data_IF_824852911840
#
_entry.id   IF_824852911840
#
_cell.length_a   1.000
_cell.length_b   1.000
_cell.length_c   1.000
_cell.angle_alpha   90.00
_cell.angle_beta   90.00
_cell.angle_gamma   90.00
#
_symmetry.space_group_name_H-M   'P 1'
#
loop_
_entity.id
_entity.type
_entity.pdbx_description
1 polymer ?
#
# COMPACT_ATOMS: atom_id res chain seq x y z
N UNK A 1 32.37 14.97 -14.52
CA UNK A 1 32.04 15.71 -13.13
C UNK A 1 30.69 15.66 -13.64
N UNK A 2 29.48 15.48 -14.64
CA UNK A 2 28.18 15.09 -14.45
C UNK A 2 27.88 13.71 -13.75
N UNK A 3 28.60 12.86 -14.44
CA UNK A 3 28.60 11.52 -13.80
C UNK A 3 28.72 11.53 -11.84
N UNK A 4 29.55 11.69 -11.42
CA UNK A 4 29.46 12.04 -10.23
C UNK A 4 28.67 12.59 -9.26
N UNK A 5 28.05 13.79 -9.89
CA UNK A 5 27.16 14.46 -9.35
C UNK A 5 25.80 13.58 -8.94
N UNK A 6 25.59 13.09 -10.16
CA UNK A 6 24.40 12.02 -10.09
C UNK A 6 24.26 10.96 -9.08
N UNK A 7 25.77 10.82 -9.18
CA UNK A 7 25.67 9.23 -7.95
C UNK A 7 25.77 10.09 -6.47
N UNK A 8 26.37 11.13 -5.92
CA UNK A 8 26.23 11.72 -4.94
C UNK A 8 24.69 12.10 -4.47
N UNK A 9 23.81 12.89 -5.62
CA UNK A 9 22.38 12.94 -5.45
C UNK A 9 21.40 11.98 -5.32
N UNK A 10 21.96 10.70 -5.56
CA UNK A 10 21.57 9.28 -5.17
C UNK A 10 21.63 8.55 -4.43
N UNK A 11 23.13 9.07 -3.62
CA UNK A 11 23.26 8.77 -2.55
C UNK A 11 22.60 9.03 -1.46
N UNK A 12 22.31 10.47 -1.35
CA UNK A 12 21.77 11.34 -0.50
C UNK A 12 20.13 11.37 -0.81
N UNK A 13 19.55 10.98 -1.43
CA UNK A 13 18.35 11.09 -1.86
C UNK A 13 18.12 9.46 -1.23
N UNK A 14 18.90 7.96 -1.41
CA UNK A 14 18.91 6.98 -0.78
C UNK A 14 18.78 7.13 0.82
N UNK A 15 20.11 7.59 1.49
CA UNK A 15 19.79 8.02 2.70
C UNK A 15 18.57 8.30 3.31
N UNK A 16 17.37 9.20 2.44
CA UNK A 16 16.25 9.73 2.59
C UNK A 16 15.47 8.64 2.42
N UNK A 17 15.58 7.92 1.32
CA UNK A 17 14.61 6.92 1.01
C UNK A 17 14.56 5.40 1.66
N UNK A 18 15.59 5.55 2.31
CA UNK A 18 15.75 4.38 3.50
C UNK A 18 15.07 4.49 5.06
N UNK A 19 14.15 5.70 5.05
CA UNK A 19 13.07 6.05 6.15
C UNK A 19 11.97 5.46 5.94
N UNK A 20 11.59 5.38 4.53
CA UNK A 20 10.23 5.04 3.88
C UNK A 20 10.62 3.45 3.03
N UNK A 21 11.64 2.87 2.91
CA UNK A 21 11.59 1.54 1.76
C UNK A 21 12.75 0.67 2.95
N UNK A 22 12.38 -0.75 3.20
CA UNK A 22 13.00 -1.29 4.03
C UNK A 22 14.47 -1.62 3.30
N UNK A 23 15.04 -1.49 1.78
CA UNK A 23 16.10 -1.76 1.29
C UNK A 23 15.61 -2.53 -0.33
N UNK A 24 17.02 -3.20 -0.55
CA UNK A 24 16.50 -3.58 -2.15
C UNK A 24 16.45 -5.28 -1.80
N UNK A 25 16.27 -5.73 -0.92
CA UNK A 25 16.22 -7.74 -0.70
C UNK A 25 14.93 -8.13 0.03
N UNK A 26 14.65 -9.21 -0.07
CA UNK A 26 13.45 -9.45 0.45
C UNK A 26 14.62 -9.76 1.99
N UNK A 27 15.41 -9.81 2.29
CA UNK A 27 15.66 -10.19 3.76
C UNK A 27 15.88 -8.66 4.20
N UNK A 28 16.11 -7.49 3.93
CA UNK A 28 15.88 -6.03 3.84
C UNK A 28 14.35 -6.09 4.64
N UNK A 29 13.48 -6.17 3.91
CA UNK A 29 11.87 -6.42 3.88
C UNK A 29 11.42 -7.07 5.29
N UNK A 30 11.99 -8.44 5.44
CA UNK A 30 11.75 -9.36 5.93
C UNK A 30 12.04 -9.04 7.64
N UNK A 31 13.78 -8.18 7.96
CA UNK A 31 14.32 -7.48 8.55
C UNK A 31 13.51 -6.26 9.29
N UNK A 32 12.72 -5.31 8.25
CA UNK A 32 12.31 -4.66 8.67
C UNK A 32 10.43 -4.62 9.29
N UNK A 33 9.97 -5.85 8.73
CA UNK A 33 8.71 -6.89 9.17
C UNK A 33 8.68 -7.29 10.77
N UNK A 34 10.51 -7.53 11.16
CA UNK A 34 10.36 -8.43 12.34
C UNK A 34 10.44 -6.97 12.97
N UNK A 35 11.11 -5.96 13.09
CA UNK A 35 11.40 -4.43 13.72
C UNK A 35 9.82 -4.00 13.79
N UNK A 36 9.06 -3.90 13.25
CA UNK A 36 8.11 -3.29 13.21
C UNK A 36 7.01 -4.16 14.27
N UNK A 37 7.24 -5.56 14.03
CA UNK A 37 6.91 -6.61 15.41
C UNK A 37 7.01 -6.66 16.29
N UNK A 38 8.14 -6.02 16.70
CA UNK A 38 9.22 -6.40 17.83
C UNK A 38 7.90 -4.58 18.57
N UNK A 39 8.01 -3.46 17.78
CA UNK A 39 7.38 -2.31 18.37
C UNK A 39 5.78 -2.52 18.56
N UNK A 40 5.48 -3.67 18.16
CA UNK A 40 3.62 -3.86 18.40
C UNK A 40 2.73 -3.58 16.76
N UNK A 41 3.61 -3.41 15.69
CA UNK A 41 3.20 -3.30 14.49
C UNK A 41 2.99 -4.51 13.61
N UNK A 42 1.93 -4.53 13.09
CA UNK A 42 1.86 -5.83 12.14
C UNK A 42 2.33 -4.99 10.90
N UNK A 43 3.15 -5.69 10.39
CA UNK A 43 3.59 -5.92 8.74
C UNK A 43 3.12 -5.94 7.55
N UNK A 44 2.76 -5.16 6.47
CA UNK A 44 2.45 -5.23 5.51
C UNK A 44 3.57 -4.98 4.04
N UNK A 45 4.16 -6.41 3.85
CA UNK A 45 5.37 -6.29 2.53
C UNK A 45 4.54 -5.92 1.40
N UNK A 46 5.59 -4.77 0.63
CA UNK A 46 5.20 -4.70 -1.34
C UNK A 46 6.62 -4.81 -1.78
N UNK A 47 6.62 -5.06 -2.71
CA UNK A 47 7.54 -5.20 -3.69
C UNK A 47 7.57 -3.88 -4.68
N UNK A 48 8.47 -3.09 -5.25
CA UNK A 48 8.23 -2.08 -5.84
C UNK A 48 8.68 -2.35 -7.42
N UNK A 49 7.79 -1.64 -7.98
CA UNK A 49 7.80 -2.00 -9.66
C UNK A 49 6.18 -2.46 -10.10
N UNK A 50 6.09 -1.98 -11.37
CA UNK A 50 4.46 -2.41 -11.54
C UNK A 50 4.79 -2.49 -13.14
N UNK A 51 3.89 -2.79 -13.80
CA UNK A 51 3.80 -2.88 -15.30
C UNK A 51 4.84 -4.13 -16.40
N UNK A 52 5.14 -4.90 -15.21
CA UNK A 52 6.20 -6.27 -15.97
C UNK A 52 5.46 -7.24 -16.70
N UNK A 53 6.30 -7.74 -17.71
CA UNK A 53 5.70 -8.41 -19.05
C UNK A 53 6.94 -9.40 -19.18
N UNK A 54 7.98 -9.27 -18.19
CA UNK A 54 9.00 -10.67 -18.66
C UNK A 54 8.24 -11.62 -17.88
N UNK A 55 7.98 -12.81 -18.40
CA UNK A 55 7.40 -13.69 -17.33
C UNK A 55 8.37 -14.48 -16.74
N UNK A 56 9.78 -14.24 -16.89
CA UNK A 56 11.24 -14.60 -15.90
C UNK A 56 10.99 -13.63 -15.03
N UNK A 57 10.83 -12.85 -14.72
CA UNK A 57 10.42 -11.76 -14.37
C UNK A 57 9.53 -11.92 -13.24
N UNK A 58 8.39 -12.17 -13.96
CA UNK A 58 7.16 -11.99 -13.21
C UNK A 58 7.08 -13.22 -12.26
N UNK A 59 7.75 -14.42 -12.82
CA UNK A 59 8.40 -15.79 -12.18
C UNK A 59 8.70 -15.35 -10.63
N UNK A 60 9.95 -14.68 -10.78
CA UNK A 60 10.77 -14.57 -9.85
C UNK A 60 9.54 -13.83 -8.74
N UNK A 61 9.56 -12.79 -9.32
CA UNK A 61 8.49 -12.08 -8.06
C UNK A 61 7.30 -12.70 -7.50
N UNK A 62 6.35 -13.81 -7.90
CA UNK A 62 5.76 -14.64 -7.37
C UNK A 62 6.57 -15.34 -6.25
N UNK A 63 7.84 -15.72 -6.72
CA UNK A 63 8.64 -16.32 -5.68
C UNK A 63 9.07 -15.85 -4.58
N UNK A 64 9.32 -14.71 -5.05
CA UNK A 64 9.67 -13.72 -3.50
C UNK A 64 8.40 -13.40 -2.45
N UNK A 65 7.56 -13.28 -3.36
CA UNK A 65 6.05 -13.24 -2.28
C UNK A 65 5.63 -14.49 -1.48
N UNK A 66 6.12 -15.04 -2.06
CA UNK A 66 5.96 -16.83 -1.56
C UNK A 66 7.08 -17.09 -0.29
N UNK A 67 8.08 -16.23 -0.77
CA UNK A 67 9.34 -16.47 0.26
C UNK A 67 9.00 -15.70 1.77
N UNK A 68 8.32 -14.23 1.09
CA UNK A 68 8.27 -13.67 1.63
C UNK A 68 6.89 -14.38 3.13
N UNK A 69 5.72 -14.79 3.07
CA UNK A 69 4.64 -15.21 3.31
C UNK A 69 5.14 -16.64 4.30
N UNK A 70 5.38 -17.35 4.01
CA UNK A 70 6.45 -18.35 4.32
C UNK A 70 7.22 -17.90 5.61
N UNK A 71 7.96 -17.00 5.33
CA UNK A 71 8.74 -16.32 6.71
C UNK A 71 8.04 -15.75 7.66
N UNK A 72 7.20 -15.01 7.38
CA UNK A 72 5.63 -14.78 8.47
C UNK A 72 5.56 -15.39 9.40
N UNK A 73 5.29 -17.22 8.92
CA UNK A 73 4.68 -17.96 9.89
C UNK A 73 6.10 -18.17 10.78
N UNK A 74 7.35 -18.24 10.02
CA UNK A 74 8.66 -18.79 10.99
C UNK A 74 8.94 -17.81 11.94
N UNK A 75 8.56 -16.42 11.71
CA UNK A 75 9.25 -15.71 12.84
C UNK A 75 8.29 -14.64 13.22
N UNK A 76 6.86 -15.79 13.07
CA UNK A 76 5.42 -15.62 14.07
C UNK A 76 5.54 -13.86 13.77
N UNK A 77 5.83 -13.11 12.68
CA UNK A 77 5.65 -11.69 12.29
C UNK A 77 3.68 -11.65 11.89
N UNK A 78 2.96 -10.70 12.83
CA UNK A 78 1.43 -10.75 12.11
C UNK A 78 1.44 -9.42 10.98
N UNK A 79 0.77 -9.73 10.03
CA UNK A 79 0.54 -8.93 9.19
C UNK A 79 -0.15 -9.17 7.33
N UNK A 80 0.41 -8.92 6.65
CA UNK A 80 0.42 -9.41 5.27
C UNK A 80 1.63 -8.90 4.42
N UNK A 81 0.96 -9.22 2.87
CA UNK A 81 1.57 -8.60 2.10
C UNK A 81 0.68 -7.86 1.20
N UNK A 82 1.04 -6.74 0.16
CA UNK A 82 0.43 -5.95 -1.04
C UNK A 82 1.03 -6.52 -2.22
N UNK A 83 0.22 -6.65 -3.06
CA UNK A 83 0.59 -7.23 -4.45
C UNK A 83 -0.19 -6.66 -5.72
N UNK A 84 0.75 -5.70 -6.58
CA UNK A 84 0.11 -4.96 -7.28
C UNK A 84 -0.03 -6.30 -9.00
N UNK A 85 -1.24 -6.29 -9.21
CA UNK A 85 -1.95 -7.03 -10.70
C UNK A 85 -0.91 -7.13 -11.55
N UNK A 86 -0.24 -5.37 -11.96
CA UNK A 86 0.73 -5.29 -13.49
C UNK A 86 1.90 -5.98 -12.81
N UNK A 87 2.56 -6.04 -11.65
CA UNK A 87 3.85 -6.98 -11.35
C UNK A 87 3.56 -8.66 -11.33
N UNK A 88 2.81 -9.40 -11.37
CA UNK A 88 2.05 -10.51 -11.77
C UNK A 88 1.43 -10.77 -12.69
N UNK A 89 1.11 -10.08 -13.61
CA UNK A 89 1.10 -10.95 -14.77
C UNK A 89 -0.33 -9.66 -15.38
N UNK A 90 -0.89 -8.87 -15.10
CA UNK A 90 -2.02 -8.03 -15.55
C UNK A 90 -1.65 -7.53 -16.47
N UNK A 91 -0.76 -6.77 -17.11
CA UNK A 91 -0.05 -6.46 -18.40
C UNK A 91 -0.08 -7.10 -19.50
N UNK A 92 -0.12 -8.79 -19.06
CA UNK A 92 0.20 -10.18 -20.15
C UNK A 92 -1.54 -10.33 -20.34
N UNK A 93 -2.25 -10.36 -19.02
CA UNK A 93 -3.43 -11.16 -19.37
C UNK A 93 -4.02 -11.34 -17.91
N UNK A 94 -5.54 -11.28 -18.15
CA UNK A 94 -6.12 -11.25 -16.70
C UNK A 94 -6.44 -12.65 -16.28
N UNK A 95 -5.78 -13.85 -17.14
CA UNK A 95 -5.51 -15.00 -17.07
C UNK A 95 -4.35 -15.44 -16.30
N UNK A 96 -2.91 -14.50 -16.80
CA UNK A 96 -1.71 -14.79 -16.54
C UNK A 96 -1.51 -14.49 -14.50
N UNK A 97 -2.46 -13.04 -14.77
CA UNK A 97 -2.67 -12.51 -13.32
C UNK A 97 -3.33 -13.47 -12.35
N UNK A 98 -4.56 -13.73 -12.66
CA UNK A 98 -4.75 -14.57 -11.68
C UNK A 98 -4.47 -16.37 -11.40
N UNK A 99 -3.75 -16.44 -12.61
CA UNK A 99 -2.78 -18.26 -12.05
C UNK A 99 -1.86 -17.43 -10.92
N UNK A 100 -1.05 -16.40 -11.42
CA UNK A 100 0.16 -16.05 -10.21
C UNK A 100 -0.50 -15.60 -9.09
N UNK A 101 -1.61 -14.66 -9.04
CA UNK A 101 -2.02 -14.29 -7.65
C UNK A 101 -2.48 -15.77 -7.09
N UNK A 102 -3.30 -16.68 -7.71
CA UNK A 102 -3.65 -17.67 -6.95
C UNK A 102 -2.38 -18.56 -6.30
N UNK A 103 -1.09 -18.77 -6.79
CA UNK A 103 -0.15 -19.57 -6.26
C UNK A 103 0.44 -18.48 -5.10
N UNK A 104 0.45 -17.28 -5.11
CA UNK A 104 1.01 -16.54 -3.70
C UNK A 104 -0.40 -16.48 -2.88
N UNK A 105 -1.38 -16.43 -3.04
CA UNK A 105 -2.31 -16.82 -1.78
C UNK A 105 -2.28 -18.20 -1.21
N UNK A 106 -2.05 -19.48 -2.30
CA UNK A 106 -2.16 -20.86 -1.77
C UNK A 106 -1.10 -20.62 -0.30
N UNK A 107 -0.05 -20.30 -0.58
CA UNK A 107 1.39 -20.03 0.30
C UNK A 107 0.94 -19.15 1.38
N UNK A 108 0.11 -18.05 1.47
CA UNK A 108 -0.18 -17.09 2.32
C UNK A 108 -1.10 -18.05 3.05
N UNK A 109 -1.74 -18.73 2.79
CA UNK A 109 -3.22 -19.68 3.71
C UNK A 109 -2.34 -20.59 4.35
N UNK A 110 -1.09 -21.26 3.90
CA UNK A 110 -0.65 -22.20 4.79
C UNK A 110 0.43 -21.25 5.74
N UNK A 111 0.43 -20.04 5.84
CA UNK A 111 1.20 -19.40 6.66
C UNK A 111 -0.24 -18.07 7.54
N UNK A 112 -1.09 -18.13 7.17
CA UNK A 112 -2.23 -17.33 7.72
C UNK A 112 -1.86 -15.95 7.94
N UNK A 113 -1.38 -15.18 6.31
CA UNK A 113 -0.75 -14.46 5.98
C UNK A 113 -1.97 -13.45 5.17
N UNK A 114 -2.08 -12.27 5.39
CA UNK A 114 -3.48 -11.78 4.39
C UNK A 114 -3.01 -11.27 3.12
N UNK A 115 -3.65 -11.42 2.02
CA UNK A 115 -2.94 -10.66 0.90
C UNK A 115 -3.93 -9.25 0.61
N UNK A 116 -3.25 -7.99 0.29
CA UNK A 116 -4.10 -6.84 -0.39
C UNK A 116 -3.85 -6.84 -1.65
N UNK A 117 -5.06 -6.96 -2.55
CA UNK A 117 -4.51 -6.51 -4.37
C UNK A 117 -4.82 -4.97 -3.71
N UNK A 118 -3.80 -4.30 -4.69
CA UNK A 118 -3.73 -2.87 -4.72
C UNK A 118 -3.84 -2.52 -5.84
N UNK A 119 -4.29 -1.29 -5.76
CA UNK A 119 -5.12 -0.54 -6.61
C UNK A 119 -4.43 0.44 -7.68
N UNK A 120 -3.91 0.23 -8.70
CA UNK A 120 -3.43 0.92 -9.29
C UNK A 120 -3.76 2.13 -10.28
N UNK A 121 -3.66 2.29 -11.49
CA UNK A 121 -4.08 3.56 -12.07
C UNK A 121 -5.89 3.20 -12.43
N UNK A 122 -6.54 4.58 -12.83
CA UNK A 122 -7.34 3.94 -13.26
C UNK A 122 -8.22 2.82 -14.26
N UNK A 123 -6.99 3.24 -15.35
CA UNK A 123 -6.93 1.97 -16.27
C UNK A 123 -7.03 0.74 -16.44
N UNK A 124 -6.49 0.05 -14.65
CA UNK A 124 -6.38 -1.38 -14.06
C UNK A 124 -7.76 -1.35 -13.33
N UNK A 125 -8.63 -0.44 -12.88
CA UNK A 125 -9.23 -0.37 -11.98
C UNK A 125 -10.66 -1.93 -12.00
N UNK A 126 -11.41 -1.96 -13.44
CA UNK A 126 -12.37 -2.67 -13.63
C UNK A 126 -11.96 -4.03 -13.55
N UNK A 127 -10.43 -4.36 -14.28
CA UNK A 127 -9.67 -5.71 -14.47
C UNK A 127 -9.31 -6.34 -12.96
N UNK A 128 -8.79 -5.09 -11.75
CA UNK A 128 -8.45 -5.45 -10.66
C UNK A 128 -9.75 -5.74 -9.54
N UNK A 129 -11.12 -5.59 -9.95
CA UNK A 129 -12.15 -5.64 -9.35
C UNK A 129 -12.36 -7.16 -10.05
N UNK A 130 -12.39 -7.39 -11.09
CA UNK A 130 -12.73 -8.56 -11.40
C UNK A 130 -11.76 -9.69 -11.33
N UNK A 131 -10.42 -9.62 -11.19
CA UNK A 131 -9.21 -10.80 -10.55
C UNK A 131 -9.98 -11.02 -9.08
N UNK A 132 -10.63 -9.47 -8.04
CA UNK A 132 -10.78 -9.97 -6.79
C UNK A 132 -12.07 -11.08 -7.14
N UNK A 133 -13.04 -10.61 -7.87
CA UNK A 133 -14.36 -11.46 -7.50
C UNK A 133 -13.86 -12.78 -7.79
N UNK A 134 -13.14 -13.11 -8.83
CA UNK A 134 -12.21 -14.55 -9.34
C UNK A 134 -11.78 -15.12 -7.75
N UNK A 135 -11.18 -14.61 -7.06
CA UNK A 135 -10.36 -15.13 -6.11
C UNK A 135 -11.18 -14.96 -4.95
N UNK A 136 -12.31 -14.06 -4.12
CA UNK A 136 -12.82 -14.27 -3.40
C UNK A 136 -13.59 -15.24 -3.06
N UNK A 137 -14.37 -15.29 -3.81
CA UNK A 137 -15.04 -16.88 -3.65
C UNK A 137 -14.56 -18.06 -3.04
N UNK A 138 -13.18 -18.05 -3.28
CA UNK A 138 -12.13 -19.20 -2.66
C UNK A 138 -11.30 -19.22 -1.92
N UNK A 139 -10.90 -17.53 -1.18
CA UNK A 139 -10.28 -17.57 -0.74
C UNK A 139 -10.28 -16.07 0.59
N UNK A 140 -10.34 -16.28 2.00
CA UNK A 140 -10.71 -15.47 3.35
C UNK A 140 -10.11 -14.46 3.64
N UNK A 141 -8.79 -14.75 3.44
CA UNK A 141 -7.67 -13.94 3.75
C UNK A 141 -7.01 -13.17 2.66
N UNK A 142 -7.85 -12.54 1.61
CA UNK A 142 -7.68 -11.15 0.39
C UNK A 142 -8.52 -10.05 0.66
N UNK A 143 -7.99 -9.10 0.80
CA UNK A 143 -8.62 -7.68 0.11
C UNK A 143 -8.42 -6.87 -0.73
N UNK A 144 -8.73 -5.76 -1.14
CA UNK A 144 -8.56 -5.28 -2.38
C UNK A 144 -8.87 -3.36 -1.93
N UNK A 145 -7.62 -2.85 -2.30
CA UNK A 145 -7.77 -1.54 -2.14
C UNK A 145 -8.53 -0.54 -2.73
N UNK A 146 -9.31 0.43 -2.57
CA UNK A 146 -9.96 1.62 -3.19
C UNK A 146 -9.42 2.61 -2.70
N UNK A 147 -9.64 3.34 -4.05
CA UNK A 147 -9.27 4.64 -3.88
C UNK A 147 -10.17 6.07 -3.64
N UNK A 148 -10.19 6.92 -2.76
CA UNK A 148 -10.97 7.84 -2.39
C UNK A 148 -11.44 9.10 -3.50
N UNK A 149 -9.64 9.07 -4.35
CA UNK A 149 -9.94 10.79 -5.27
C UNK A 149 -10.99 9.52 -6.63
N UNK A 150 -11.30 8.74 -6.77
CA UNK A 150 -12.16 8.61 -8.14
C UNK A 150 -13.69 8.16 -7.71
N UNK A 151 -14.50 8.98 -8.91
CA UNK A 151 -15.85 9.17 -8.51
C UNK A 151 -16.63 8.23 -8.65
N UNK A 152 -16.36 7.02 -8.73
CA UNK A 152 -16.59 5.93 -8.95
C UNK A 152 -16.81 4.90 -7.81
N UNK A 153 -15.87 5.14 -6.59
CA UNK A 153 -15.57 4.48 -5.45
C UNK A 153 -16.72 4.50 -4.74
N UNK A 154 -17.73 4.92 -4.86
CA UNK A 154 -18.58 5.00 -3.83
C UNK A 154 -19.63 3.72 -4.56
N UNK A 155 -19.53 3.88 -5.79
CA UNK A 155 -20.66 2.39 -6.64
C UNK A 155 -19.88 1.40 -5.79
N UNK A 156 -18.82 1.10 -6.62
CA UNK A 156 -17.41 -0.45 -6.51
C UNK A 156 -17.73 -0.72 -4.77
N UNK A 157 -17.35 0.30 -4.02
CA UNK A 157 -17.55 -0.14 -2.62
C UNK A 157 -18.72 -0.74 -2.24
N UNK A 158 -19.74 -0.53 -2.63
CA UNK A 158 -21.22 -0.92 -2.14
C UNK A 158 -20.94 -2.04 -2.87
N UNK A 159 -21.00 -2.33 -3.60
CA UNK A 159 -20.92 -3.47 -4.89
C UNK A 159 -20.06 -4.84 -4.12
N UNK A 160 -19.05 -4.15 -3.95
CA UNK A 160 -17.93 -5.10 -3.27
C UNK A 160 -18.05 -5.28 -1.73
N UNK A 161 -18.83 -4.78 -1.10
CA UNK A 161 -19.26 -5.10 0.27
C UNK A 161 -20.56 -5.78 0.67
N UNK A 162 -21.30 -5.83 -0.78
CA UNK A 162 -22.62 -6.78 -0.50
C UNK A 162 -22.46 -8.10 -0.50
N UNK A 163 -20.93 -8.67 -1.17
CA UNK A 163 -20.08 -9.91 -0.94
C UNK A 163 -19.35 -9.65 -0.31
N UNK A 164 -19.38 -9.24 0.97
CA UNK A 164 -18.14 -9.40 1.91
C UNK A 164 -17.06 -8.93 2.41
N UNK A 165 -16.16 -8.23 0.94
CA UNK A 165 -15.35 -7.75 0.24
C UNK A 165 -14.21 -7.14 1.46
N UNK A 166 -13.20 -7.39 1.88
CA UNK A 166 -12.04 -6.63 3.09
C UNK A 166 -11.68 -5.70 2.14
N UNK A 167 -12.02 -4.53 2.45
CA UNK A 167 -11.43 -3.17 1.81
C UNK A 167 -10.35 -2.37 2.41
N UNK A 168 -9.66 -1.84 1.91
CA UNK A 168 -8.19 -0.78 1.91
C UNK A 168 -8.54 0.28 1.34
N UNK A 169 -9.13 1.52 2.66
CA UNK A 169 -9.63 2.58 1.68
C UNK A 169 -8.16 3.51 1.81
N UNK A 170 -7.99 3.96 0.81
CA UNK A 170 -6.60 4.92 0.48
C UNK A 170 -7.45 6.51 -0.24
N UNK A 171 -6.30 7.33 0.20
CA UNK A 171 -7.13 8.49 -0.68
C UNK A 171 -6.74 8.39 -2.31
N UNK A 172 -5.46 7.79 -2.74
CA UNK A 172 -5.17 7.38 -4.25
C UNK A 172 -4.10 8.05 -4.83
N UNK A 173 -2.81 7.40 -5.69
CA UNK A 173 -2.16 7.57 -5.99
C UNK A 173 -1.16 8.22 -7.00
N UNK A 174 -2.26 7.99 -7.99
CA UNK A 174 -1.89 8.34 -9.62
C UNK A 174 -2.47 9.49 -9.63
N UNK A 175 -2.28 10.34 -10.80
CA UNK A 175 -2.64 11.51 -11.01
C UNK A 175 -3.81 11.37 -12.37
N UNK A 176 -5.05 11.65 -12.24
CA UNK A 176 -6.19 10.96 -13.06
C UNK A 176 -6.82 12.18 -13.60
N UNK A 177 -7.66 11.84 -14.51
CA UNK A 177 -8.34 13.13 -15.63
C UNK A 177 -9.31 13.71 -14.22
N UNK A 178 -9.56 15.12 -14.35
CA UNK A 178 -10.87 15.13 -13.33
C UNK A 178 -12.17 14.77 -14.27
N UNK A 179 -12.03 14.47 -15.10
CA UNK A 179 -13.72 13.67 -15.63
C UNK A 179 -14.13 13.15 -14.80
N UNK A 180 -12.97 11.80 -13.86
CA UNK A 180 -13.43 10.83 -13.77
C UNK A 180 -12.89 10.49 -11.77
N UNK A 181 -11.85 11.91 -11.40
CA UNK A 181 -11.21 11.98 -10.13
C UNK A 181 -11.36 13.95 -9.47
N UNK A 182 -11.48 13.41 -8.48
CA UNK A 182 -11.99 14.95 -7.72
C UNK A 182 -9.91 15.17 -7.30
N UNK A 183 -10.29 16.47 -7.64
CA UNK A 183 -8.61 17.29 -8.24
C UNK A 183 -8.41 18.17 -6.81
N UNK A 184 -9.50 18.59 -6.09
CA UNK A 184 -8.89 19.41 -4.45
C UNK A 184 -9.19 18.39 -3.43
N UNK A 185 -7.92 18.69 -2.93
CA UNK A 185 -7.53 17.81 -1.85
C UNK A 185 -9.08 17.54 -0.38
N UNK A 186 -9.68 18.96 -0.42
CA UNK A 186 -11.12 19.26 0.51
C UNK A 186 -11.65 17.87 -0.48
N UNK A 187 -12.23 18.07 -1.67
CA UNK A 187 -13.23 16.80 -2.33
C UNK A 187 -12.75 15.71 -2.15
N UNK A 188 -11.56 15.55 -2.34
CA UNK A 188 -11.02 14.32 -1.70
C UNK A 188 -11.03 13.58 0.15
N UNK A 189 -10.95 14.40 0.50
CA UNK A 189 -11.04 14.14 2.17
C UNK A 189 -12.41 14.35 2.43
N UNK A 190 -13.26 15.34 1.75
CA UNK A 190 -14.62 14.48 2.14
C UNK A 190 -15.46 13.69 1.50
N UNK A 191 -14.73 13.25 0.44
CA UNK A 191 -15.30 11.36 -0.14
C UNK A 191 -14.59 10.07 0.79
N UNK A 192 -13.29 10.69 1.29
CA UNK A 192 -12.83 9.81 2.16
C UNK A 192 -13.51 9.63 3.06
N UNK A 193 -13.74 10.68 3.70
CA UNK A 193 -14.81 10.70 5.24
C UNK A 193 -15.75 9.92 4.93
N UNK A 194 -16.78 10.39 3.69
CA UNK A 194 -18.00 9.44 2.91
C UNK A 194 -17.76 7.98 3.18
N UNK A 195 -16.91 7.61 2.39
CA UNK A 195 -16.36 5.88 2.19
C UNK A 195 -15.87 5.01 3.69
N UNK A 196 -15.20 6.07 4.45
CA UNK A 196 -15.18 5.54 5.77
C UNK A 196 -15.82 5.15 6.57
N UNK A 197 -17.39 6.33 6.27
CA UNK A 197 -18.65 5.87 7.00
C UNK A 197 -19.40 4.94 6.86
N UNK A 198 -18.83 4.33 5.40
CA UNK A 198 -19.79 3.28 4.92
C UNK A 198 -19.22 1.90 5.16
N UNK A 199 -17.49 2.33 5.17
CA UNK A 199 -16.79 0.74 5.98
C UNK A 199 -17.44 0.46 7.33
N UNK A 200 -17.70 1.70 8.34
CA UNK A 200 -18.24 1.45 9.34
C UNK A 200 -19.49 0.93 9.86
N UNK A 201 -20.42 1.29 8.49
CA UNK A 201 -21.45 1.05 8.80
C UNK A 201 -22.12 -0.87 8.08
N UNK A 202 -21.13 -0.93 7.06
CA UNK A 202 -21.53 -2.44 6.09
C UNK A 202 -20.41 -3.15 6.12
N UNK A 203 -19.14 -2.61 6.33
CA UNK A 203 -18.15 -3.46 6.38
C UNK A 203 -17.85 -4.35 7.71
N UNK A 204 -17.31 -5.68 7.26
CA UNK A 204 -16.57 -6.40 8.48
C UNK A 204 -15.45 -6.47 8.85
N UNK A 205 -14.15 -6.12 7.76
CA UNK A 205 -12.89 -6.30 8.31
C UNK A 205 -12.36 -5.33 7.02
N UNK A 206 -11.75 -4.17 7.56
CA UNK A 206 -11.11 -3.17 6.74
C UNK A 206 -9.60 -2.73 7.14
N UNK A 207 -8.97 -1.86 6.28
CA UNK A 207 -8.18 -1.32 6.54
C UNK A 207 -8.65 0.41 5.85
N UNK A 208 -7.98 1.05 6.90
CA UNK A 208 -8.00 2.55 6.95
C UNK A 208 -6.50 2.87 6.80
N UNK A 209 -6.31 3.63 5.75
CA UNK A 209 -4.97 3.45 4.91
C UNK A 209 -4.39 5.27 4.48
N UNK A 210 -4.15 5.68 6.29
CA UNK A 210 -3.90 7.44 6.10
C UNK A 210 -2.76 7.88 6.97
N UNK A 211 -2.48 9.11 6.56
CA UNK A 211 -1.14 9.46 7.33
C UNK A 211 -2.02 11.05 8.08
N UNK A 212 -3.08 10.72 7.77
CA UNK A 212 -4.19 12.67 7.83
C UNK A 212 -4.35 11.97 8.80
N UNK A 213 -4.34 13.16 9.91
CA UNK A 213 -5.32 13.42 11.16
C UNK A 213 -6.09 13.45 11.66
N UNK A 214 -6.64 14.05 11.13
CA UNK A 214 -8.12 14.96 10.92
C UNK A 214 -8.79 13.16 10.47
N UNK A 215 -8.69 12.64 9.21
CA UNK A 215 -9.02 11.61 8.84
C UNK A 215 -8.76 10.10 10.28
N UNK A 216 -7.30 10.21 10.31
CA UNK A 216 -7.63 9.04 11.95
C UNK A 216 -8.49 9.67 12.97
N UNK A 217 -8.64 10.61 13.66
CA UNK A 217 -9.36 11.39 14.29
C UNK A 217 -10.78 10.90 14.04
N UNK A 218 -11.41 11.16 12.93
CA UNK A 218 -13.07 10.33 12.35
C UNK A 218 -12.97 9.01 12.51
N UNK A 219 -11.75 8.32 12.17
CA UNK A 219 -12.08 6.72 12.58
C UNK A 219 -12.08 6.35 13.87
N UNK A 220 -11.34 7.28 14.85
CA UNK A 220 -11.38 6.60 15.84
C UNK A 220 -12.36 7.08 16.58
N UNK A 221 -13.37 8.27 16.49
CA UNK A 221 -14.82 8.67 17.11
C UNK A 221 -15.60 7.61 16.47
N UNK A 222 -15.49 7.28 14.89
CA UNK A 222 -16.80 6.28 14.36
C UNK A 222 -16.54 5.08 15.07
N UNK A 223 -14.93 4.75 15.54
CA UNK A 223 -15.22 3.00 16.12
C UNK A 223 -15.88 3.03 17.33
N UNK A 224 -16.14 3.85 18.59
CA UNK A 224 -16.80 4.47 19.38
C UNK A 224 -18.15 4.15 18.71
N UNK A 225 -18.57 3.62 18.29
CA UNK A 225 -19.82 4.07 17.56
C UNK A 225 -20.14 3.11 16.70
N UNK A 226 -19.29 2.14 16.21
CA UNK A 226 -19.72 0.90 15.70
C UNK A 226 -18.32 0.00 15.96
N UNK A 227 -18.54 -0.90 16.66
CA UNK A 227 -17.76 -1.90 16.79
C UNK A 227 -17.19 -2.83 15.36
N UNK A 228 -16.44 -2.49 15.10
CA UNK A 228 -15.76 -2.66 14.25
C UNK A 228 -14.53 -3.32 13.88
N UNK A 229 -14.12 -4.59 13.32
CA UNK A 229 -12.71 -4.99 13.35
C UNK A 229 -12.03 -4.09 11.39
N UNK A 230 -10.73 -3.42 12.23
CA UNK A 230 -9.87 -2.73 11.45
C UNK A 230 -8.92 -2.38 12.47
N UNK A 231 -8.14 -2.33 11.61
CA UNK A 231 -6.54 -1.48 11.36
C UNK A 231 -6.49 0.00 10.65
N UNK A 232 -5.75 0.46 11.22
CA UNK A 232 -4.78 1.84 10.48
C UNK A 232 -3.77 1.00 9.61
N UNK A 233 -3.46 1.37 8.65
CA UNK A 233 -2.32 1.11 7.44
C UNK A 233 -1.63 2.36 7.58
N UNK A 234 -0.45 2.68 7.50
CA UNK A 234 0.47 3.43 7.64
C UNK A 234 2.01 3.04 6.64
N UNK A 235 2.47 3.59 5.67
CA UNK A 235 3.93 3.59 5.09
C UNK A 235 4.86 3.75 6.43
N UNK A 236 5.55 2.61 6.02
CA UNK A 236 6.84 2.82 7.24
C UNK A 236 7.49 4.61 6.94
N UNK A 237 8.08 4.54 7.50
CA UNK A 237 8.79 5.81 8.20
C UNK A 237 8.01 7.06 7.92
N UNK A 238 6.32 6.95 7.61
CA UNK A 238 5.84 8.46 7.61
C UNK A 238 4.97 8.46 8.81
N UNK A 239 5.19 9.66 9.28
CA UNK A 239 4.31 9.90 10.34
C UNK A 239 4.27 8.95 11.87
N UNK A 240 5.84 8.47 11.96
CA UNK A 240 5.90 7.75 12.87
C UNK A 240 5.63 7.92 14.04
N UNK A 241 5.44 8.87 14.55
CA UNK A 241 4.90 9.19 15.99
C UNK A 241 3.82 9.14 15.90
N UNK A 242 2.58 9.32 15.19
CA UNK A 242 1.57 8.73 15.59
C UNK A 242 1.22 7.09 16.17
N UNK A 243 1.90 6.13 15.57
CA UNK A 243 1.68 5.48 15.52
C UNK A 243 1.71 4.38 16.70
N UNK A 244 2.46 4.72 18.03
CA UNK A 244 2.76 4.67 19.70
C UNK A 244 1.44 4.96 19.97
N UNK A 245 0.82 6.28 19.78
CA UNK A 245 -0.29 6.68 20.17
C UNK A 245 -1.71 5.11 19.80
N UNK A 246 -1.84 5.30 18.75
CA UNK A 246 -2.70 4.64 18.24
C UNK A 246 -2.58 3.46 18.79
N UNK A 247 -1.61 2.77 18.99
CA UNK A 247 -1.14 1.30 20.09
C UNK A 247 -1.65 1.41 21.09
N UNK A 248 -1.38 2.03 21.77
CA UNK A 248 -1.81 2.88 23.43
C UNK A 248 -3.93 2.96 23.16
N UNK A 249 -4.02 3.19 22.23
CA UNK A 249 -5.20 3.37 22.53
C UNK A 249 -6.00 2.27 22.06
N UNK A 250 -5.39 0.65 21.67
CA UNK A 250 -5.48 -0.54 21.37
C UNK A 250 -5.92 -0.57 20.29
N UNK A 251 -5.78 -0.03 19.33
CA UNK A 251 -5.79 -0.11 17.72
C UNK A 251 -5.13 -1.01 16.80
N UNK A 252 -5.21 -1.51 16.10
CA UNK A 252 -4.38 -2.56 15.46
C UNK A 252 -3.67 -1.44 14.17
N UNK A 253 -2.27 -1.42 14.00
CA UNK A 253 -1.47 -0.50 13.42
C UNK A 253 -0.66 -1.04 12.60
N UNK A 254 -0.94 -1.29 11.20
CA UNK A 254 -0.13 -2.01 10.16
C UNK A 254 1.18 -1.18 9.68
N UNK A 255 2.51 -1.35 9.63
CA UNK A 255 3.49 -0.32 8.21
C UNK A 255 3.49 -1.32 6.89
N UNK A 256 3.04 -0.17 6.08
CA UNK A 256 3.73 -0.43 4.56
C UNK A 256 4.91 -0.90 4.53
N UNK A 257 5.26 -1.30 4.39
CA UNK A 257 7.03 -2.03 3.86
C UNK A 257 7.02 -2.33 2.54
N UNK A 258 7.95 -0.94 2.06
CA UNK A 258 8.22 -1.65 0.05
C UNK A 258 9.97 -1.76 0.50
N UNK A 259 9.79 -2.53 -0.83
CA UNK A 259 11.16 -3.02 -1.10
C UNK A 259 11.63 -3.09 -2.32
N UNK A 260 12.94 -3.11 -2.94
CA UNK A 260 13.26 -3.30 -4.30
C UNK A 260 14.06 -2.32 -4.44
N UNK A 261 14.85 -2.68 -5.86
CA UNK A 261 15.56 -1.04 -6.68
C UNK A 261 14.80 -0.59 -6.77
N UNK A 262 13.66 -0.75 -8.04
CA UNK A 262 12.53 0.54 -8.01
C UNK A 262 12.05 1.20 -7.03
N UNK A 263 13.42 1.97 -6.56
CA UNK A 263 12.81 3.20 -5.34
C UNK A 263 12.89 3.80 -5.96
N UNK A 264 13.29 5.31 -6.81
CA UNK A 264 13.31 5.91 -7.05
C UNK A 264 11.80 7.37 -7.38
N UNK A 265 10.80 6.60 -8.24
CA UNK A 265 10.02 6.44 -8.20
C UNK A 265 9.19 7.02 -7.22
N UNK A 266 9.37 5.70 -6.66
CA UNK A 266 8.53 5.71 -5.19
C UNK A 266 8.61 6.82 -3.94
N UNK A 267 9.91 7.11 -4.06
CA UNK A 267 10.76 8.17 -3.19
C UNK A 267 10.05 9.93 -3.56
N UNK A 268 10.44 10.02 -4.81
CA UNK A 268 10.42 11.02 -5.19
C UNK A 268 8.29 11.32 -5.35
N UNK A 269 7.47 10.28 -5.32
CA UNK A 269 6.17 10.67 -4.98
C UNK A 269 6.08 10.87 -3.30
N UNK A 270 6.64 10.56 -2.29
CA UNK A 270 6.83 10.59 -1.05
C UNK A 270 7.02 11.55 -0.40
N UNK A 271 7.97 12.64 -0.88
CA UNK A 271 8.74 14.14 -1.14
C UNK A 271 7.85 15.22 -1.81
N UNK A 272 7.03 14.97 -2.88
CA UNK A 272 6.09 15.49 -3.10
C UNK A 272 4.37 15.78 -2.57
N UNK A 273 4.34 15.08 -1.64
CA UNK A 273 3.45 14.23 -1.06
C UNK A 273 3.38 15.55 0.28
N UNK A 274 4.79 15.95 0.21
CA UNK A 274 5.11 16.87 1.76
C UNK A 274 5.74 17.99 1.60
N UNK A 275 4.58 18.88 1.97
CA UNK A 275 5.29 20.54 1.67
C UNK A 275 6.72 20.71 2.36
N UNK A 276 6.87 20.41 3.33
CA UNK A 276 8.18 20.35 3.84
C UNK A 276 9.40 19.64 3.38
N UNK A 277 9.00 18.61 2.44
CA UNK A 277 10.05 17.77 1.94
C UNK A 277 10.38 18.50 0.15
N UNK A 278 9.52 19.69 0.04
CA UNK A 278 9.89 19.99 -1.64
C UNK A 278 11.02 21.06 -1.06
N UNK A 279 11.03 22.07 0.31
CA UNK A 279 11.86 22.63 0.42
C UNK A 279 13.53 22.34 0.41
N UNK A 280 13.19 20.73 0.50
CA UNK A 280 14.41 20.16 0.78
C UNK A 280 14.85 19.70 -0.97
N UNK A 281 14.00 19.74 -2.18
CA UNK A 281 14.34 19.21 -3.16
C UNK A 281 15.01 20.57 -3.58
N UNK A 282 14.24 22.36 -3.36
CA UNK A 282 15.28 23.83 -3.64
C UNK A 282 15.94 23.79 -3.10
N UNK A 283 16.95 23.60 -1.91
CA UNK A 283 17.90 23.61 -1.83
C UNK A 283 19.03 22.56 -2.43
N UNK A 284 18.59 21.39 -2.93
CA UNK A 284 19.36 20.59 -3.76
C UNK A 284 19.57 20.90 -5.10
N UNK A 285 18.84 21.97 -5.83
CA UNK A 285 18.82 22.26 -6.44
C UNK A 285 19.50 24.11 -6.71
N UNK A 286 19.62 24.48 -5.48
CA UNK A 286 20.46 24.97 -5.71
C UNK A 286 21.99 25.25 -5.58
N UNK A 287 22.01 24.01 -4.46
CA UNK A 287 23.74 23.60 -4.29
C UNK A 287 24.28 23.41 -5.91
N UNK A 288 23.40 22.76 -6.73
CA UNK A 288 23.98 21.98 -8.09
C UNK A 288 24.61 23.36 -9.20
N UNK A 289 24.09 24.52 -8.83
CA UNK A 289 24.01 25.54 -9.67
C UNK A 289 25.20 26.57 -9.36
N UNK A 290 26.00 26.20 -8.38
CA UNK A 290 26.98 27.29 -7.48
C UNK A 290 28.18 26.32 -8.02
N UNK A 291 28.26 25.96 -9.22
CA UNK A 291 29.97 26.27 -9.88
C UNK A 291 30.12 27.10 -10.98
#
# INVERSE_FOLDING_TARGET
MLVTGIQLMEKILFRFANQWIAGDTIYDALNSAKFAYKNGRHAIVNKLGEYITSKAEINKIVKDYQKIVLSFRKWKVRGGISVKPTQVGLSISHEVCLQNLQKIIKSAVESHTFVWIDMESSDHTDETIGIYYDLFARFERLGIALQANLKRTKNDMIDLLSHGAKIRLVKGAYKEKTTISFKSKSDVDKNFLKLMRLLFKKGNEFGIATHDLKMIEHAVKLSKKYEKKFEFQMLKGISDNIKPILLKKGFVVSDYIPYGTNWLPYSIRRLKERKRNILLLGSSFIQSHRV
#
